data_IF_323814443742
#
_entry.id   IF_323814443742
#
_cell.length_a   1.000
_cell.length_b   1.000
_cell.length_c   1.000
_cell.angle_alpha   90.00
_cell.angle_beta   90.00
_cell.angle_gamma   90.00
#
_symmetry.space_group_name_H-M   'P 1'
#
loop_
_entity.id
_entity.type
_entity.pdbx_description
1 polymer ?
#
# COMPACT_ATOMS: atom_id res chain seq x y z
N UNK A 1 -6.76 -6.25 -12.88
CA UNK A 1 -7.99 -5.88 -11.87
C UNK A 1 -7.49 -4.28 -11.73
N UNK A 2 -8.43 -3.63 -10.78
CA UNK A 2 -8.09 -1.91 -10.60
C UNK A 2 -7.72 -2.33 -9.13
N UNK A 3 -7.21 -1.26 -8.92
CA UNK A 3 -6.78 -1.49 -7.47
C UNK A 3 -6.88 0.33 -6.74
N UNK A 4 -7.89 0.11 -5.97
CA UNK A 4 -8.14 1.69 -5.39
C UNK A 4 -7.61 1.93 -3.61
N UNK A 5 -6.39 2.90 -4.19
CA UNK A 5 -5.42 3.58 -3.69
C UNK A 5 -6.45 4.18 -2.17
N UNK A 6 -6.02 3.85 -1.23
CA UNK A 6 -6.78 5.15 -0.04
C UNK A 6 -5.27 5.15 1.37
N UNK A 7 -5.03 6.09 1.03
CA UNK A 7 -3.73 6.89 1.95
C UNK A 7 -4.30 6.57 3.35
N UNK A 8 -3.79 6.48 4.20
CA UNK A 8 -4.30 6.16 5.90
C UNK A 8 -3.50 7.54 6.22
N UNK A 9 -4.47 8.60 6.24
CA UNK A 9 -3.55 9.73 6.64
C UNK A 9 -3.92 9.98 8.72
N UNK A 10 -2.82 8.73 9.44
CA UNK A 10 -2.55 9.15 10.61
C UNK A 10 -1.82 10.40 10.90
N UNK A 11 -1.77 11.17 10.00
CA UNK A 11 -0.61 12.11 10.45
C UNK A 11 -1.67 13.42 10.44
N UNK A 12 -2.58 13.60 11.50
CA UNK A 12 -2.30 14.88 11.36
C UNK A 12 -1.55 16.03 12.57
N UNK A 13 -1.10 16.47 11.69
CA UNK A 13 0.15 17.58 11.96
C UNK A 13 1.89 17.99 12.00
N UNK A 14 1.92 17.82 11.11
CA UNK A 14 3.18 18.35 9.78
C UNK A 14 3.38 19.27 8.64
N UNK A 15 4.10 20.04 8.16
CA UNK A 15 3.51 20.66 7.64
C UNK A 15 4.23 20.11 6.26
N UNK A 16 2.79 20.57 5.35
CA UNK A 16 3.00 20.13 4.03
C UNK A 16 4.49 20.05 2.50
N UNK A 17 5.30 19.00 3.45
CA UNK A 17 6.35 18.80 2.76
C UNK A 17 5.52 17.64 1.72
N UNK A 18 5.82 18.11 0.17
CA UNK A 18 5.66 17.43 -1.00
C UNK A 18 6.06 15.94 -0.80
N UNK A 19 5.28 15.00 -0.53
CA UNK A 19 5.35 13.54 -0.19
C UNK A 19 5.05 13.30 -1.44
N UNK A 20 6.13 12.23 -2.05
CA UNK A 20 5.32 11.57 -3.50
C UNK A 20 3.71 10.90 -3.15
N UNK A 21 2.90 10.81 -4.29
CA UNK A 21 1.87 9.99 -4.11
C UNK A 21 1.94 9.03 -5.34
N UNK A 22 1.58 7.98 -4.57
CA UNK A 22 1.45 6.67 -5.48
C UNK A 22 0.21 6.60 -6.06
N UNK A 23 0.62 6.83 -7.75
CA UNK A 23 -0.12 6.41 -8.95
C UNK A 23 -0.54 5.48 -9.40
N UNK A 24 0.21 4.25 -9.36
CA UNK A 24 -0.16 2.74 -9.75
C UNK A 24 0.60 2.07 -8.75
N UNK A 25 -0.28 0.79 -8.81
CA UNK A 25 0.00 0.14 -7.71
C UNK A 25 0.09 -1.60 -8.28
N UNK A 26 1.02 -2.33 -8.75
CA UNK A 26 0.97 -3.77 -9.19
C UNK A 26 1.58 -5.01 -8.19
N UNK A 27 0.60 -5.74 -7.97
CA UNK A 27 1.21 -6.97 -7.12
C UNK A 27 1.07 -8.55 -8.10
N UNK A 28 2.31 -8.44 -8.53
CA UNK A 28 2.29 -9.86 -9.62
C UNK A 28 1.65 -11.17 -8.70
N UNK A 29 2.04 -11.29 -7.50
CA UNK A 29 1.62 -12.46 -6.90
C UNK A 29 0.58 -12.62 -5.80
N UNK A 30 -0.37 -11.76 -6.30
CA UNK A 30 -1.59 -11.83 -5.08
C UNK A 30 -2.29 -12.57 -4.98
N UNK A 31 -2.67 -13.45 -4.21
CA UNK A 31 -2.86 -14.29 -3.07
C UNK A 31 -4.22 -13.61 -2.17
N UNK A 32 -5.39 -13.66 -2.71
CA UNK A 32 -6.31 -13.64 -1.31
C UNK A 32 -6.56 -14.47 -0.43
N UNK A 33 -4.89 -14.81 0.23
CA UNK A 33 -5.36 -15.86 1.72
C UNK A 33 -5.10 -14.83 2.74
N UNK A 34 -5.51 -14.71 3.97
CA UNK A 34 -5.34 -14.13 4.92
C UNK A 34 -3.90 -14.18 5.07
N UNK A 35 -3.25 -13.04 5.99
CA UNK A 35 -2.04 -12.92 6.08
C UNK A 35 -0.77 -13.60 5.13
N UNK A 36 -1.17 -13.80 3.97
CA UNK A 36 -0.58 -13.83 2.65
C UNK A 36 0.67 -12.95 2.83
N UNK A 37 1.75 -12.60 2.45
CA UNK A 37 2.73 -11.76 2.34
C UNK A 37 3.38 -11.87 0.88
N UNK A 38 3.12 -10.90 0.06
CA UNK A 38 2.92 -10.25 -1.54
C UNK A 38 4.05 -9.00 -1.40
N UNK A 39 4.69 -8.76 -2.56
CA UNK A 39 5.22 -7.72 -3.08
C UNK A 39 4.85 -6.89 -3.82
N UNK A 40 4.53 -5.59 -2.90
CA UNK A 40 3.62 -4.56 -3.79
C UNK A 40 5.21 -3.62 -4.55
N UNK A 41 4.38 -3.69 -6.08
CA UNK A 41 5.29 -2.38 -6.67
C UNK A 41 4.50 -1.44 -6.70
N UNK A 42 4.96 -0.02 -6.16
CA UNK A 42 4.07 1.11 -6.24
C UNK A 42 5.18 2.08 -7.09
N UNK A 43 4.30 2.75 -7.85
CA UNK A 43 4.88 3.72 -8.95
C UNK A 43 4.32 5.10 -8.83
N UNK A 44 5.15 6.06 -8.06
CA UNK A 44 4.63 7.12 -7.68
C UNK A 44 4.77 8.55 -8.63
N UNK A 45 4.30 9.67 -8.59
CA UNK A 45 4.28 10.17 -9.02
C UNK A 45 5.00 10.92 -9.54
N UNK A 46 6.18 10.99 -8.84
CA UNK A 46 7.66 12.02 -9.09
C UNK A 46 8.20 10.78 -10.21
N UNK A 47 7.68 9.18 -10.37
CA UNK A 47 8.39 8.01 -11.40
C UNK A 47 9.67 7.01 -10.81
N UNK A 48 9.45 7.54 -9.63
CA UNK A 48 10.06 6.65 -8.26
C UNK A 48 9.08 5.22 -8.20
N UNK A 49 9.53 4.31 -8.45
CA UNK A 49 9.22 2.73 -8.14
C UNK A 49 9.82 2.04 -6.89
N UNK A 50 8.66 2.03 -6.15
CA UNK A 50 9.24 1.72 -4.90
C UNK A 50 8.37 -0.05 -4.97
N UNK A 51 9.30 -1.19 -4.30
CA UNK A 51 9.02 -2.22 -3.66
C UNK A 51 8.33 -2.04 -2.44
N UNK A 52 7.14 -2.30 -1.84
CA UNK A 52 7.03 -2.35 -0.72
C UNK A 52 6.57 -3.77 -0.43
N UNK A 53 7.01 -4.81 0.83
CA UNK A 53 6.56 -5.77 1.27
C UNK A 53 5.08 -5.41 1.80
N UNK A 54 4.05 -6.27 1.03
CA UNK A 54 2.58 -6.00 1.34
C UNK A 54 2.00 -6.96 2.37
N UNK A 55 1.26 -7.27 3.14
CA UNK A 55 0.62 -8.63 3.95
C UNK A 55 -1.02 -8.03 3.50
N UNK A 56 -1.70 -9.09 3.37
CA UNK A 56 -2.93 -9.05 2.77
C UNK A 56 -3.56 -9.60 4.01
N UNK A 57 -4.78 -8.43 4.35
CA UNK A 57 -5.59 -8.84 5.73
C UNK A 57 -6.90 -8.86 4.83
N UNK A 58 -7.82 -9.54 6.02
CA UNK A 58 -9.24 -9.94 5.42
C UNK A 58 -9.78 -9.33 6.64
N UNK A 59 -10.63 -8.42 6.21
CA UNK A 59 -11.51 -7.55 7.01
C UNK A 59 -12.76 -8.60 7.44
N UNK A 60 -13.03 -9.59 8.01
CA UNK A 60 -14.11 -10.35 8.64
C UNK A 60 -15.67 -9.81 9.07
N UNK A 61 -16.00 -8.46 9.41
CA UNK A 61 -16.69 -7.43 9.44
C UNK A 61 -17.61 -6.91 8.39
N UNK A 62 -16.92 -6.53 7.42
CA UNK A 62 -16.60 -6.05 6.60
C UNK A 62 -16.42 -6.70 5.12
N UNK A 63 -16.24 -8.44 5.28
CA UNK A 63 -15.83 -8.97 4.17
C UNK A 63 -15.21 -8.29 2.65
N UNK A 64 -14.00 -7.55 3.27
CA UNK A 64 -13.36 -6.14 2.44
C UNK A 64 -11.45 -7.04 2.49
N UNK A 65 -11.11 -7.01 1.61
CA UNK A 65 -9.39 -7.42 1.33
C UNK A 65 -8.94 -6.42 1.20
N UNK A 66 -8.11 -5.80 2.44
CA UNK A 66 -6.71 -4.73 2.33
C UNK A 66 -5.29 -5.30 2.31
N UNK A 67 -4.79 -4.93 1.47
CA UNK A 67 -3.18 -4.86 1.50
C UNK A 67 -2.58 -3.84 2.29
N UNK A 68 -1.61 -4.17 3.44
CA UNK A 68 -1.18 -3.05 3.57
C UNK A 68 0.25 -3.03 3.25
N UNK A 69 0.58 -1.96 2.53
CA UNK A 69 2.54 -1.67 2.13
C UNK A 69 2.82 -1.41 3.64
N UNK A 70 4.81 -2.02 3.86
CA UNK A 70 5.54 -1.44 5.20
C UNK A 70 6.52 -1.50 3.88
N UNK A 71 7.25 -0.28 4.06
CA UNK A 71 8.40 0.02 3.10
C UNK A 71 9.78 -0.58 4.19
N UNK A 72 11.12 -0.46 3.72
CA UNK A 72 12.09 -1.49 4.49
C UNK A 72 12.77 0.01 5.50
N UNK A 73 11.81 0.93 5.70
CA UNK A 73 12.16 1.91 6.75
C UNK A 73 11.34 1.54 7.84
N UNK A 74 10.13 0.86 7.88
CA UNK A 74 8.98 0.64 8.53
C UNK A 74 8.05 1.78 8.68
N UNK A 75 8.18 2.75 7.17
CA UNK A 75 7.12 3.58 7.32
C UNK A 75 5.84 2.66 6.81
N UNK A 76 4.57 2.95 6.79
CA UNK A 76 2.95 2.30 5.85
C UNK A 76 2.79 3.12 5.29
N UNK A 77 2.83 2.49 4.19
CA UNK A 77 2.03 3.64 2.97
C UNK A 77 0.61 3.38 2.54
#
# INVERSE_FOLDING_TARGET
MKFKIRQMDWYKRRLPVFQPQPIEVKIPELQLEENFKCDMIVTYDDGNVLTLSGRVNQNDVKKTWAIHGIDHQGNQC
#
